data_IF_066896280126
#
_entry.id   IF_066896280126
#
_cell.length_a   1.000
_cell.length_b   1.000
_cell.length_c   1.000
_cell.angle_alpha   90.00
_cell.angle_beta   90.00
_cell.angle_gamma   90.00
#
_symmetry.space_group_name_H-M   'P 1'
#
loop_
_entity.id
_entity.type
_entity.pdbx_description
1 polymer ?
#
# COMPACT_ATOMS: atom_id res chain seq x y z
N UNK A 1 -3.97 37.85 1.75
CA UNK A 1 -3.81 38.97 0.57
C UNK A 1 -2.58 38.83 0.74
N UNK A 2 -1.83 38.08 -0.15
CA UNK A 2 -0.40 37.85 -0.12
C UNK A 2 -0.18 38.20 -1.60
N UNK A 3 0.48 39.18 -1.86
CA UNK A 3 0.62 40.05 -2.84
C UNK A 3 0.34 39.22 -4.24
N UNK A 4 -0.09 40.16 -5.15
CA UNK A 4 -0.89 39.13 -6.30
C UNK A 4 0.31 39.87 -7.64
N UNK A 5 1.32 40.52 -7.05
CA UNK A 5 2.12 41.43 -8.11
C UNK A 5 3.85 41.44 -7.57
N UNK A 6 3.80 39.69 -7.72
CA UNK A 6 5.51 39.53 -7.67
C UNK A 6 6.04 39.18 -9.11
N UNK A 7 4.95 39.17 -10.26
CA UNK A 7 5.48 39.15 -11.51
C UNK A 7 5.14 39.61 -12.35
N UNK A 8 5.56 40.60 -12.91
CA UNK A 8 4.89 41.45 -13.81
C UNK A 8 5.54 40.71 -15.52
N UNK A 9 6.86 40.16 -15.90
CA UNK A 9 7.17 40.14 -16.87
C UNK A 9 7.43 38.44 -16.68
N UNK A 10 7.90 37.90 -18.02
CA UNK A 10 7.38 36.15 -18.13
C UNK A 10 9.56 36.12 -17.65
N UNK A 11 10.36 36.83 -17.56
CA UNK A 11 11.18 36.73 -17.07
C UNK A 11 11.62 36.58 -15.40
N UNK A 12 10.82 37.07 -14.92
CA UNK A 12 10.98 37.34 -13.28
C UNK A 12 10.52 35.58 -13.15
N UNK A 13 9.65 35.13 -13.79
CA UNK A 13 9.32 33.45 -13.24
C UNK A 13 10.82 32.52 -13.08
N UNK A 14 11.04 31.83 -12.18
CA UNK A 14 12.29 31.38 -11.71
C UNK A 14 12.81 30.00 -13.01
N UNK A 15 13.59 30.60 -13.76
CA UNK A 15 13.87 29.59 -14.44
C UNK A 15 13.91 29.63 -15.76
N UNK A 16 12.40 30.87 -15.72
CA UNK A 16 12.59 31.47 -17.56
C UNK A 16 13.73 32.52 -17.84
N UNK A 17 14.57 32.47 -18.43
CA UNK A 17 15.25 33.62 -19.05
C UNK A 17 14.57 33.52 -20.78
N UNK A 18 15.55 35.13 -21.16
CA UNK A 18 15.25 35.57 -22.01
C UNK A 18 14.80 35.05 -23.40
N UNK A 19 15.53 33.94 -23.95
CA UNK A 19 15.44 32.69 -24.82
C UNK A 19 14.19 32.30 -24.57
N UNK A 20 13.91 31.36 -23.24
CA UNK A 20 12.14 30.84 -23.13
C UNK A 20 10.96 31.83 -23.06
N UNK A 21 11.29 32.79 -22.63
CA UNK A 21 10.60 33.83 -22.76
C UNK A 21 9.61 34.25 -23.99
N UNK A 22 10.65 34.16 -24.88
CA UNK A 22 10.85 34.21 -26.46
C UNK A 22 9.77 33.29 -26.69
N UNK A 23 10.22 31.97 -26.92
CA UNK A 23 9.33 31.07 -27.15
C UNK A 23 8.24 30.59 -26.59
N UNK A 24 7.94 31.42 -25.65
CA UNK A 24 6.58 31.46 -24.52
C UNK A 24 5.90 32.37 -25.40
N UNK A 25 6.56 33.35 -25.74
CA UNK A 25 5.79 34.66 -26.54
C UNK A 25 5.27 34.27 -28.02
N UNK A 26 5.95 33.22 -28.97
CA UNK A 26 5.72 33.00 -29.90
C UNK A 26 4.54 31.67 -29.99
N UNK A 27 4.96 31.00 -28.87
CA UNK A 27 3.62 29.85 -28.39
C UNK A 27 2.16 30.37 -28.08
N UNK A 28 1.90 32.41 -28.03
CA UNK A 28 1.23 32.78 -28.09
C UNK A 28 0.58 33.24 -26.18
N UNK A 29 1.84 32.56 -25.40
CA UNK A 29 1.83 33.18 -23.80
C UNK A 29 2.45 34.74 -23.78
N UNK A 30 2.04 35.51 -23.91
CA UNK A 30 2.36 36.57 -24.42
C UNK A 30 2.78 37.20 -22.70
N UNK A 31 1.84 37.34 -21.54
CA UNK A 31 1.88 37.45 -20.33
C UNK A 31 1.61 36.52 -19.27
N UNK A 32 2.01 36.63 -18.14
CA UNK A 32 2.24 36.02 -16.86
C UNK A 32 0.97 35.52 -16.64
N UNK A 33 -0.30 35.75 -17.02
CA UNK A 33 -1.35 35.63 -16.91
C UNK A 33 -2.13 34.42 -17.99
N UNK A 34 -1.49 34.38 -19.33
CA UNK A 34 -1.44 33.75 -20.14
C UNK A 34 -0.92 32.02 -19.95
N UNK A 35 0.07 32.05 -19.01
CA UNK A 35 0.82 31.15 -18.79
C UNK A 35 -0.14 30.43 -17.38
N UNK A 36 -0.63 31.19 -16.47
CA UNK A 36 -0.99 31.23 -15.33
C UNK A 36 -2.43 30.10 -15.46
N UNK A 37 -3.22 30.46 -16.87
CA UNK A 37 -4.66 29.77 -17.01
C UNK A 37 -4.29 28.89 -18.48
N UNK A 38 -2.89 28.45 -18.94
CA UNK A 38 -2.22 27.83 -19.86
C UNK A 38 -2.43 26.48 -18.63
N UNK A 39 -2.72 24.74 -19.57
CA UNK A 39 -2.03 24.15 -18.99
C UNK A 39 -0.75 23.62 -18.35
N UNK A 40 -0.99 22.30 -17.63
CA UNK A 40 1.13 22.14 -17.92
C UNK A 40 1.38 21.26 -19.32
N UNK A 41 0.34 20.98 -19.53
CA UNK A 41 0.50 20.13 -21.26
C UNK A 41 1.13 20.98 -22.28
N UNK A 42 -0.01 22.16 -22.43
CA UNK A 42 -0.14 23.34 -23.20
C UNK A 42 1.05 24.08 -23.07
N UNK A 43 2.19 24.16 -21.84
CA UNK A 43 3.35 24.51 -21.54
C UNK A 43 4.90 23.67 -21.97
N UNK A 44 4.39 22.57 -22.25
CA UNK A 44 5.40 21.74 -22.23
C UNK A 44 5.04 21.50 -24.41
N UNK A 45 4.48 21.77 -24.81
CA UNK A 45 4.72 21.73 -26.19
C UNK A 45 5.25 22.59 -26.98
N UNK A 46 5.59 23.50 -25.97
CA UNK A 46 6.98 24.94 -25.78
C UNK A 46 8.17 24.54 -26.21
N UNK A 47 8.48 24.92 -27.30
CA UNK A 47 10.16 24.57 -27.53
C UNK A 47 11.07 24.82 -26.71
N UNK A 48 11.41 24.03 -26.04
CA UNK A 48 12.35 24.46 -24.52
C UNK A 48 12.02 24.17 -23.82
N UNK A 49 10.78 23.70 -23.10
CA UNK A 49 10.03 24.09 -21.85
C UNK A 49 10.33 22.42 -21.40
N UNK A 50 10.49 21.87 -20.52
CA UNK A 50 10.89 20.03 -20.34
C UNK A 50 8.92 20.10 -19.14
N UNK A 51 9.03 19.08 -18.84
CA UNK A 51 7.98 19.12 -18.14
C UNK A 51 7.93 19.20 -16.71
N UNK A 52 9.04 19.03 -16.46
CA UNK A 52 9.99 19.76 -14.95
C UNK A 52 9.72 20.93 -15.12
N UNK A 53 9.84 21.76 -15.64
CA UNK A 53 10.14 23.04 -16.20
C UNK A 53 8.25 23.33 -15.81
N UNK A 54 8.03 23.33 -16.67
CA UNK A 54 6.38 23.45 -17.27
C UNK A 54 5.63 23.59 -15.49
N UNK A 55 5.80 22.22 -14.63
CA UNK A 55 5.26 21.71 -13.20
C UNK A 55 5.87 22.87 -12.36
N UNK A 56 7.08 23.61 -12.36
CA UNK A 56 7.66 24.79 -11.35
C UNK A 56 7.03 25.72 -12.12
N UNK A 57 6.69 26.28 -13.37
CA UNK A 57 5.95 27.55 -13.73
C UNK A 57 4.60 27.07 -13.09
N UNK A 58 4.06 26.18 -13.23
CA UNK A 58 3.12 26.18 -12.55
C UNK A 58 2.77 26.33 -11.05
N UNK A 59 3.39 25.60 -10.66
CA UNK A 59 4.29 25.55 -8.67
C UNK A 59 4.70 27.49 -8.62
N UNK A 60 5.32 28.43 -9.48
CA UNK A 60 5.68 29.71 -9.12
C UNK A 60 4.32 30.65 -9.18
N UNK A 61 3.67 30.82 -10.76
CA UNK A 61 2.90 31.16 -10.95
C UNK A 61 1.41 31.06 -10.34
N UNK A 62 1.01 29.75 -10.32
CA UNK A 62 -0.25 29.25 -9.68
C UNK A 62 -0.83 29.77 -8.82
N UNK A 63 -0.93 30.47 -8.06
CA UNK A 63 -1.48 30.61 -6.48
C UNK A 63 -2.62 29.36 -6.53
N UNK A 64 -2.62 28.81 -5.12
CA UNK A 64 -3.45 28.18 -5.09
C UNK A 64 -4.95 28.87 -5.17
N UNK A 65 -5.75 28.43 -6.27
CA UNK A 65 -7.10 28.51 -6.62
C UNK A 65 -7.90 27.48 -6.32
N UNK A 66 -8.22 27.81 -5.36
CA UNK A 66 -9.46 26.94 -4.69
C UNK A 66 -10.74 27.22 -5.28
N UNK A 67 -11.36 26.43 -6.70
CA UNK A 67 -12.26 27.06 -7.72
C UNK A 67 -13.05 26.21 -6.12
N UNK A 68 -14.08 27.27 -6.21
CA UNK A 68 -15.67 27.32 -5.53
C UNK A 68 -16.22 26.86 -6.99
N UNK A 69 -17.07 26.20 -6.98
CA UNK A 69 -18.05 25.93 -8.00
C UNK A 69 -17.59 24.97 -9.62
N UNK A 70 -17.39 23.58 -8.83
CA UNK A 70 -18.44 22.43 -9.90
C UNK A 70 -18.74 21.28 -9.30
N UNK A 71 -19.80 21.46 -9.16
CA UNK A 71 -20.23 20.19 -8.60
C UNK A 71 -20.75 19.02 -9.51
N UNK A 72 -19.59 18.12 -9.41
CA UNK A 72 -20.11 16.50 -9.94
C UNK A 72 -18.98 15.68 -9.36
N UNK A 73 -19.47 14.34 -8.51
CA UNK A 73 -19.60 12.91 -8.22
C UNK A 73 -17.60 12.22 -8.37
N UNK A 74 -17.00 12.47 -7.16
CA UNK A 74 -16.02 11.28 -7.32
C UNK A 74 -16.34 10.58 -5.86
N UNK A 75 -15.72 9.00 -6.01
CA UNK A 75 -16.29 8.36 -5.22
C UNK A 75 -15.30 8.16 -4.09
N UNK A 76 -15.36 8.61 -2.70
CA UNK A 76 -13.91 8.25 -1.91
C UNK A 76 -13.65 6.76 -1.85
N UNK A 77 -12.05 6.33 -1.98
CA UNK A 77 -12.05 5.05 -1.40
C UNK A 77 -11.21 5.09 -0.22
N UNK A 78 -11.09 4.09 0.47
CA UNK A 78 -11.24 4.22 2.03
C UNK A 78 -9.50 4.33 2.87
N UNK A 79 -9.07 4.98 3.72
CA UNK A 79 -8.13 4.84 4.43
C UNK A 79 -8.40 3.83 5.36
N UNK A 80 -6.32 2.67 5.43
CA UNK A 80 -6.54 1.44 5.92
C UNK A 80 -5.47 2.55 7.63
N UNK A 81 -6.31 2.33 8.46
CA UNK A 81 -6.07 2.02 9.79
C UNK A 81 -4.54 1.64 10.04
N UNK A 82 -3.70 2.15 10.71
CA UNK A 82 -2.79 2.08 11.81
C UNK A 82 -2.84 1.86 12.85
N UNK A 83 -2.48 0.11 13.91
CA UNK A 83 -2.83 0.44 15.06
C UNK A 83 -1.60 0.53 15.88
N UNK A 84 -1.09 1.70 16.40
CA UNK A 84 -0.36 2.15 17.35
C UNK A 84 -0.52 1.28 19.09
N UNK A 85 -0.18 0.49 19.22
CA UNK A 85 -0.21 -0.57 20.62
C UNK A 85 0.18 0.13 21.57
N UNK A 86 0.09 1.44 22.62
CA UNK A 86 0.72 1.62 23.97
C UNK A 86 1.38 0.48 24.57
N UNK A 87 2.56 1.38 25.59
CA UNK A 87 2.72 0.45 26.53
C UNK A 87 4.04 1.78 27.40
N UNK A 88 3.81 1.68 28.58
CA UNK A 88 3.22 2.61 29.65
C UNK A 88 4.95 2.62 30.24
N UNK A 89 5.24 3.36 30.92
CA UNK A 89 6.27 3.73 32.27
C UNK A 89 7.49 4.39 31.92
N UNK A 90 7.94 5.02 32.44
CA UNK A 90 7.77 5.95 34.09
C UNK A 90 8.64 7.11 34.41
N UNK A 91 8.16 8.21 34.71
CA UNK A 91 9.09 9.06 35.06
C UNK A 91 9.48 9.18 36.00
N UNK A 92 10.88 8.78 36.23
CA UNK A 92 11.58 9.33 37.35
C UNK A 92 13.00 10.29 36.86
N UNK A 93 12.86 11.40 37.53
CA UNK A 93 14.06 12.34 37.77
C UNK A 93 15.47 12.34 38.06
N UNK A 94 16.77 12.47 38.20
CA UNK A 94 17.94 12.57 38.44
C UNK A 94 18.88 13.55 37.92
N UNK A 95 19.33 15.13 38.86
CA UNK A 95 20.31 15.50 37.96
C UNK A 95 21.77 14.54 38.71
N UNK A 96 22.68 14.24 37.50
CA UNK A 96 23.98 14.09 37.94
C UNK A 96 24.95 14.52 36.81
N UNK A 97 25.94 15.39 37.18
CA UNK A 97 26.94 16.16 36.41
C UNK A 97 27.89 15.78 34.84
N UNK A 98 27.90 17.03 34.53
CA UNK A 98 29.14 17.44 33.99
C UNK A 98 30.20 16.64 34.07
N UNK A 99 31.09 15.36 33.73
CA UNK A 99 32.32 14.98 33.79
C UNK A 99 32.56 14.59 32.68
N UNK A 100 33.96 15.45 31.91
CA UNK A 100 35.03 14.93 31.11
C UNK A 100 35.07 13.69 31.19
N UNK A 101 34.92 12.76 30.24
CA UNK A 101 35.15 11.67 30.03
C UNK A 101 35.86 11.05 28.53
N UNK A 102 37.16 11.61 27.69
CA UNK A 102 38.05 11.10 26.55
C UNK A 102 37.25 10.16 26.15
N UNK A 103 37.79 10.77 24.60
CA UNK A 103 37.15 10.17 23.14
C UNK A 103 38.13 8.91 23.12
N UNK A 104 37.45 7.71 23.55
CA UNK A 104 38.04 6.53 23.26
C UNK A 104 38.63 6.19 21.34
N UNK A 105 39.22 6.07 20.73
CA UNK A 105 39.06 6.17 19.23
C UNK A 105 38.76 4.58 18.98
N UNK A 106 37.74 4.37 18.20
CA UNK A 106 37.46 3.46 17.65
C UNK A 106 38.69 2.46 17.33
N UNK A 107 39.11 1.39 17.45
CA UNK A 107 39.95 0.69 16.57
C UNK A 107 38.89 0.38 15.06
N UNK A 108 40.00 0.38 14.00
CA UNK A 108 40.22 0.64 12.94
C UNK A 108 39.90 -1.28 12.77
N UNK A 109 38.09 -1.29 12.50
CA UNK A 109 37.91 -2.68 11.96
C UNK A 109 38.98 -3.77 11.02
N UNK A 110 40.45 -4.12 11.30
CA UNK A 110 41.27 -5.48 10.83
C UNK A 110 40.39 -6.25 10.52
N UNK A 111 39.90 -6.63 9.73
CA UNK A 111 39.39 -7.65 9.42
C UNK A 111 39.95 -9.34 10.36
N UNK A 112 38.79 -10.19 10.00
CA UNK A 112 39.30 -11.51 10.75
C UNK A 112 40.88 -11.57 10.89
N UNK A 113 41.45 -11.90 11.99
CA UNK A 113 42.74 -11.87 11.90
C UNK A 113 42.91 -13.62 12.29
N UNK A 114 42.52 -14.25 13.18
CA UNK A 114 41.75 -15.91 13.36
C UNK A 114 40.84 -16.55 12.81
N UNK A 115 41.40 -17.74 12.47
CA UNK A 115 40.40 -18.38 11.93
C UNK A 115 38.79 -18.32 12.65
N UNK A 116 38.80 -18.15 13.76
CA UNK A 116 37.67 -18.49 14.83
C UNK A 116 36.63 -16.87 14.61
N UNK A 117 38.05 -15.83 14.13
CA UNK A 117 37.11 -14.47 13.89
C UNK A 117 36.00 -14.31 13.23
N UNK A 118 35.98 -15.20 12.02
CA UNK A 118 35.43 -15.33 10.78
C UNK A 118 33.86 -15.84 11.12
N UNK A 119 32.70 -15.30 10.76
CA UNK A 119 31.29 -15.29 11.07
C UNK A 119 30.77 -16.43 10.51
N UNK A 120 30.70 -17.18 12.04
CA UNK A 120 29.78 -18.25 12.18
C UNK A 120 31.07 -19.59 12.56
N UNK A 121 32.55 -19.52 12.13
CA UNK A 121 33.44 -20.54 12.14
C UNK A 121 33.40 -20.12 13.71
N UNK A 122 32.77 -20.86 14.24
CA UNK A 122 33.75 -21.37 15.79
C UNK A 122 34.70 -22.02 16.17
N UNK A 123 35.59 -22.53 17.06
CA UNK A 123 36.74 -23.00 17.47
C UNK A 123 36.74 -24.65 17.00
N UNK A 124 35.31 -25.44 16.80
CA UNK A 124 35.43 -26.56 16.29
C UNK A 124 35.66 -26.62 15.06
N UNK A 125 34.91 -25.71 14.28
CA UNK A 125 34.96 -25.73 12.79
C UNK A 125 36.07 -25.12 12.15
N UNK A 126 36.70 -24.33 13.40
CA UNK A 126 38.17 -24.16 12.53
C UNK A 126 39.31 -25.13 12.72
N UNK A 127 39.17 -25.99 13.98
CA UNK A 127 39.96 -26.98 14.31
C UNK A 127 39.89 -27.91 12.54
N UNK A 128 38.20 -28.38 11.90
CA UNK A 128 38.22 -28.71 11.03
C UNK A 128 38.83 -28.48 9.79
N UNK A 129 38.81 -26.94 10.20
CA UNK A 129 39.78 -26.66 8.78
C UNK A 129 40.90 -26.42 8.94
N UNK A 130 41.55 -26.49 10.10
CA UNK A 130 43.02 -26.82 10.16
C UNK A 130 43.35 -28.10 9.45
N UNK A 131 42.60 -29.17 9.77
CA UNK A 131 42.63 -30.48 9.58
C UNK A 131 42.05 -30.45 8.49
N UNK A 132 41.81 -30.21 7.81
CA UNK A 132 41.33 -30.05 6.43
C UNK A 132 42.85 -29.60 5.77
N UNK A 133 43.73 -28.63 6.29
CA UNK A 133 45.09 -28.11 5.80
C UNK A 133 44.98 -26.55 5.19
N UNK A 134 43.88 -26.06 5.78
CA UNK A 134 43.44 -24.46 6.11
C UNK A 134 43.83 -24.21 7.07
N UNK A 135 45.46 -24.13 7.44
CA UNK A 135 46.16 -23.53 8.84
C UNK A 135 45.77 -21.65 8.61
N UNK A 136 45.94 -21.34 7.88
CA UNK A 136 45.79 -19.48 7.79
C UNK A 136 44.52 -18.89 7.09
N UNK A 137 44.54 -17.65 7.24
CA UNK A 137 43.07 -17.17 6.38
C UNK A 137 43.28 -17.33 5.50
N UNK A 138 45.24 -16.66 4.79
CA UNK A 138 45.43 -17.06 3.35
C UNK A 138 45.15 -18.08 2.23
N UNK A 139 45.40 -19.35 3.59
CA UNK A 139 45.10 -20.75 2.60
C UNK A 139 43.35 -21.23 2.78
N UNK A 140 42.85 -20.43 3.44
CA UNK A 140 40.93 -19.93 3.41
C UNK A 140 40.70 -19.22 1.94
N UNK A 141 41.60 -17.79 1.69
CA UNK A 141 41.55 -17.52 0.77
C UNK A 141 41.44 -17.72 -0.70
N UNK A 142 42.94 -18.93 -0.98
CA UNK A 142 43.30 -19.94 -1.82
C UNK A 142 41.94 -20.43 -2.31
N UNK A 143 41.48 -20.82 -1.26
CA UNK A 143 40.40 -22.42 -1.57
C UNK A 143 38.82 -21.90 -2.39
N UNK A 144 38.77 -22.65 -3.35
CA UNK A 144 37.39 -22.78 -3.90
C UNK A 144 36.02 -22.99 -2.84
N UNK A 145 35.21 -22.37 -3.25
CA UNK A 145 34.19 -22.63 -2.33
C UNK A 145 33.98 -24.35 -2.15
N UNK A 146 33.67 -25.12 -3.11
CA UNK A 146 32.87 -26.19 -3.32
C UNK A 146 34.30 -27.18 -2.48
N UNK A 147 35.71 -26.86 -2.71
CA UNK A 147 36.80 -27.05 -1.57
C UNK A 147 36.21 -26.27 0.21
N UNK A 148 35.97 -25.93 0.54
CA UNK A 148 35.94 -24.74 1.49
C UNK A 148 34.05 -25.79 2.20
N UNK A 149 33.71 -26.71 1.02
CA UNK A 149 31.92 -27.04 1.60
C UNK A 149 32.14 -28.51 1.80
N UNK A 150 33.71 -29.12 1.13
CA UNK A 150 34.02 -30.78 1.57
C UNK A 150 34.19 -30.75 2.88
N UNK A 151 34.78 -29.89 3.69
CA UNK A 151 35.01 -29.64 4.62
C UNK A 151 34.03 -30.41 5.84
N UNK A 152 34.46 -31.55 6.74
CA UNK A 152 33.35 -31.58 7.59
C UNK A 152 32.17 -30.73 8.63
N UNK A 153 31.42 -30.19 8.26
CA UNK A 153 31.08 -29.52 8.83
C UNK A 153 30.19 -27.83 8.47
N UNK A 154 31.36 -27.64 7.45
CA UNK A 154 30.99 -26.43 6.43
C UNK A 154 30.29 -27.16 5.30
N UNK A 155 28.88 -26.79 5.20
CA UNK A 155 28.16 -26.47 3.93
C UNK A 155 28.17 -25.56 3.27
N UNK A 156 27.81 -25.79 1.85
CA UNK A 156 28.05 -24.76 0.66
C UNK A 156 27.24 -23.53 1.01
N UNK A 157 26.44 -23.06 2.16
CA UNK A 157 26.01 -21.86 2.66
C UNK A 157 26.90 -20.96 3.72
N UNK A 158 27.82 -22.14 4.46
CA UNK A 158 28.71 -21.24 5.16
C UNK A 158 30.06 -21.14 4.59
N UNK A 159 30.35 -21.93 3.74
CA UNK A 159 31.58 -22.11 2.72
C UNK A 159 31.23 -20.50 2.02
N UNK A 160 29.96 -20.19 1.14
CA UNK A 160 30.23 -18.77 0.58
C UNK A 160 30.45 -17.53 1.78
N UNK A 161 29.63 -17.82 2.64
CA UNK A 161 30.02 -16.91 3.52
C UNK A 161 31.41 -16.66 4.23
N UNK A 162 31.73 -17.68 4.75
CA UNK A 162 33.83 -17.56 5.17
C UNK A 162 34.47 -16.67 3.68
N UNK A 163 34.06 -17.42 2.71
CA UNK A 163 34.43 -16.57 1.71
C UNK A 163 34.94 -15.05 1.17
N UNK A 164 33.17 -14.76 1.63
CA UNK A 164 32.72 -13.48 1.25
C UNK A 164 33.59 -12.64 2.64
N UNK A 165 33.42 -13.29 3.72
CA UNK A 165 33.72 -12.57 5.02
C UNK A 165 36.00 -12.37 5.61
N UNK A 166 36.31 -13.46 4.10
CA UNK A 166 37.92 -12.99 4.04
C UNK A 166 38.45 -12.30 3.15
N UNK A 167 37.55 -12.55 2.14
CA UNK A 167 37.66 -11.37 1.01
C UNK A 167 39.02 -11.37 -0.09
N UNK A 168 38.55 -12.34 -0.90
CA UNK A 168 38.41 -11.80 -2.10
C UNK A 168 37.75 -12.22 -3.33
N UNK A 169 37.26 -11.49 -4.15
CA UNK A 169 36.13 -11.44 -5.11
C UNK A 169 37.07 -11.69 -6.47
N UNK A 170 37.61 -12.43 -6.00
CA UNK A 170 38.00 -13.09 -7.84
C UNK A 170 37.19 -14.28 -8.30
N UNK A 171 36.01 -13.79 -8.76
CA UNK A 171 34.98 -14.74 -9.88
C UNK A 171 36.19 -15.09 -11.10
N UNK A 172 37.07 -16.04 -10.94
CA UNK A 172 37.88 -16.83 -12.33
C UNK A 172 36.20 -17.23 -12.56
N UNK A 173 36.07 -16.93 -13.84
CA UNK A 173 35.82 -17.68 -14.81
C UNK A 173 36.91 -18.75 -15.47
N UNK A 174 35.74 -19.88 -15.67
CA UNK A 174 36.19 -21.11 -16.50
C UNK A 174 36.22 -22.14 -15.28
N UNK A 175 34.96 -22.81 -15.15
CA UNK A 175 35.23 -24.33 -15.03
C UNK A 175 34.22 -24.45 -16.74
N UNK A 176 35.28 -25.12 -17.48
CA UNK A 176 34.33 -26.08 -18.95
C UNK A 176 34.10 -27.16 -18.22
N UNK A 177 32.80 -27.79 -17.78
CA UNK A 177 32.33 -29.02 -17.86
C UNK A 177 31.45 -29.39 -18.54
N UNK A 178 32.37 -29.88 -19.89
CA UNK A 178 31.79 -31.08 -20.88
C UNK A 178 30.77 -32.01 -20.62
N UNK A 179 29.83 -31.52 -20.74
CA UNK A 179 28.72 -32.30 -20.66
C UNK A 179 27.87 -32.56 -21.87
N UNK A 180 27.98 -34.24 -22.34
CA UNK A 180 27.37 -34.92 -23.23
C UNK A 180 26.02 -34.69 -23.44
N UNK A 181 26.37 -34.43 -24.77
CA UNK A 181 24.56 -34.51 -25.74
C UNK A 181 24.06 -35.75 -25.19
N UNK A 182 22.70 -35.18 -24.35
CA UNK A 182 21.39 -35.69 -24.45
C UNK A 182 20.42 -34.85 -25.03
N UNK A 183 20.14 -35.35 -26.04
CA UNK A 183 18.79 -34.81 -27.15
C UNK A 183 17.30 -34.90 -25.93
N UNK A 184 17.08 -33.66 -24.96
CA UNK A 184 16.11 -33.32 -24.63
C UNK A 184 15.32 -31.76 -24.93
N UNK A 185 14.10 -31.46 -26.03
CA UNK A 185 13.37 -30.25 -26.32
C UNK A 185 14.28 -29.00 -26.44
N UNK A 186 14.17 -28.97 -27.55
CA UNK A 186 13.13 -27.58 -28.00
C UNK A 186 12.23 -27.17 -27.45
N UNK A 187 12.33 -26.63 -26.23
CA UNK A 187 10.96 -25.99 -25.65
C UNK A 187 10.62 -24.71 -26.34
N UNK A 188 10.02 -24.72 -27.45
CA UNK A 188 9.21 -24.06 -28.48
C UNK A 188 9.29 -22.64 -26.82
N UNK A 189 9.91 -22.02 -26.75
CA UNK A 189 10.10 -20.80 -26.49
C UNK A 189 8.23 -20.39 -27.51
N UNK A 190 7.42 -21.04 -27.56
CA UNK A 190 6.42 -19.70 -27.69
C UNK A 190 6.69 -18.56 -27.29
N UNK A 191 6.24 -17.30 -27.72
CA UNK A 191 6.62 -15.85 -27.76
C UNK A 191 5.61 -16.15 -26.43
N UNK A 192 5.58 -15.74 -25.57
CA UNK A 192 4.43 -14.77 -24.78
C UNK A 192 3.99 -13.65 -25.49
N UNK A 193 3.00 -14.43 -26.48
CA UNK A 193 2.17 -13.27 -26.99
C UNK A 193 1.98 -12.21 -25.76
N UNK A 194 2.28 -10.99 -25.72
CA UNK A 194 1.94 -9.99 -24.65
C UNK A 194 -0.01 -10.39 -24.72
N UNK A 195 -0.41 -10.56 -24.45
CA UNK A 195 -1.94 -10.89 -24.34
C UNK A 195 -2.36 -9.82 -23.19
N UNK A 196 -3.43 -9.14 -24.04
CA UNK A 196 -3.76 -8.03 -22.86
C UNK A 196 -4.36 -8.85 -21.43
N UNK A 197 -4.11 -8.74 -20.42
CA UNK A 197 -4.74 -9.32 -19.01
C UNK A 197 -5.13 -8.17 -18.12
N UNK A 198 -6.62 -8.94 -18.05
CA UNK A 198 -7.33 -7.67 -16.98
C UNK A 198 -7.80 -8.38 -15.70
N UNK A 199 -8.01 -7.65 -14.48
CA UNK A 199 -9.04 -8.62 -13.34
C UNK A 199 -10.10 -8.70 -13.22
N UNK A 200 -10.51 -9.81 -13.49
CA UNK A 200 -11.89 -9.99 -13.36
C UNK A 200 -12.19 -10.58 -11.94
N UNK A 201 -13.64 -10.70 -11.02
CA UNK A 201 -13.80 -10.67 -10.12
C UNK A 201 -14.31 -12.43 -10.16
N UNK A 202 -14.31 -13.42 -9.24
CA UNK A 202 -14.80 -14.34 -8.87
C UNK A 202 -15.90 -14.64 -8.40
N UNK A 203 -16.86 -16.13 -9.49
CA UNK A 203 -18.56 -15.92 -8.72
C UNK A 203 -19.00 -15.09 -9.25
N UNK A 204 -20.41 -15.31 -8.84
CA UNK A 204 -21.58 -14.58 -9.18
C UNK A 204 -21.61 -13.23 -9.01
N UNK A 205 -20.92 -11.92 -9.31
CA UNK A 205 -21.09 -10.93 -8.88
C UNK A 205 -22.14 -10.06 -8.78
N UNK A 206 -22.86 -10.31 -10.28
CA UNK A 206 -23.96 -9.22 -11.10
C UNK A 206 -25.47 -9.96 -10.97
N UNK A 207 -25.08 -11.36 -9.41
CA UNK A 207 -26.32 -11.81 -8.95
C UNK A 207 -27.22 -10.98 -8.28
N UNK A 208 -28.24 -10.60 -8.62
CA UNK A 208 -29.77 -10.34 -7.71
C UNK A 208 -30.53 -10.97 -6.97
N UNK A 209 -30.83 -10.46 -6.15
CA UNK A 209 -31.76 -11.38 -5.34
C UNK A 209 -33.77 -11.35 -5.54
N UNK A 210 -34.48 -12.13 -5.29
CA UNK A 210 -35.82 -11.89 -5.53
C UNK A 210 -36.17 -11.29 -4.31
N UNK A 211 -36.80 -10.37 -4.42
CA UNK A 211 -37.57 -9.59 -3.22
C UNK A 211 -38.96 -9.32 -4.14
N UNK A 212 -39.79 -9.40 -2.72
CA UNK A 212 -41.48 -8.90 -2.79
C UNK A 212 -41.24 -7.57 -3.38
N UNK A 213 -42.52 -6.86 -3.72
CA UNK A 213 -42.48 -5.51 -3.94
C UNK A 213 -42.64 -4.58 -2.81
N UNK A 214 -43.05 -4.96 -1.76
CA UNK A 214 -43.00 -4.54 -0.62
C UNK A 214 -42.08 -4.22 0.07
N UNK A 215 -41.12 -5.56 -0.34
CA UNK A 215 -39.48 -5.46 0.44
C UNK A 215 -38.41 -4.20 -0.61
N UNK A 216 -39.00 -4.37 -1.47
CA UNK A 216 -38.02 -3.73 -2.97
C UNK A 216 -38.32 -2.27 -2.91
N UNK A 217 -40.17 -1.54 -2.36
CA UNK A 217 -40.39 -0.69 -2.03
C UNK A 217 -39.82 -0.17 -0.73
N UNK A 218 -39.70 -0.86 0.35
CA UNK A 218 -39.34 -0.41 1.40
C UNK A 218 -37.39 -0.19 1.46
N UNK A 219 -37.26 -0.81 0.28
CA UNK A 219 -35.41 -0.85 0.25
C UNK A 219 -35.30 0.54 -0.58
N UNK A 220 -36.16 0.96 -1.70
CA UNK A 220 -35.75 1.81 -2.14
C UNK A 220 -36.22 3.36 -1.33
N UNK A 221 -37.01 3.39 0.01
CA UNK A 221 -37.53 4.10 0.62
C UNK A 221 -36.65 3.95 1.59
N UNK A 222 -35.59 2.91 2.08
CA UNK A 222 -34.19 3.27 3.24
C UNK A 222 -33.06 4.12 2.06
N UNK A 223 -33.30 3.57 0.80
CA UNK A 223 -32.13 4.43 0.24
C UNK A 223 -32.09 5.96 0.25
N UNK A 224 -33.47 6.20 -0.20
CA UNK A 224 -34.15 7.62 -0.11
C UNK A 224 -34.05 8.91 1.21
N UNK A 225 -34.58 7.83 2.12
CA UNK A 225 -34.77 8.50 3.23
C UNK A 225 -33.40 8.96 3.90
N UNK A 226 -32.48 7.46 4.14
CA UNK A 226 -31.14 8.08 4.54
C UNK A 226 -31.24 7.47 5.86
N UNK A 227 -29.90 8.08 6.88
CA UNK A 227 -29.90 8.74 7.89
C UNK A 227 -28.91 9.88 8.58
N UNK A 228 -29.19 10.81 9.58
CA UNK A 228 -27.84 11.66 9.78
C UNK A 228 -26.42 10.58 10.21
N UNK A 229 -25.50 11.16 10.18
CA UNK A 229 -24.22 10.23 10.78
C UNK A 229 -24.26 10.27 11.61
N UNK A 230 -24.83 10.99 13.28
CA UNK A 230 -24.98 10.49 14.73
C UNK A 230 -23.43 10.67 14.95
N UNK A 231 -22.57 11.32 14.40
CA UNK A 231 -21.56 11.57 15.31
C UNK A 231 -21.47 12.27 16.40
N UNK A 232 -20.66 11.74 17.63
CA UNK A 232 -20.72 12.64 19.16
C UNK A 232 -20.37 14.07 18.77
N UNK A 233 -21.23 15.12 19.65
CA UNK A 233 -21.11 16.47 19.65
C UNK A 233 -19.75 17.33 19.75
N UNK A 234 -19.09 18.16 19.09
CA UNK A 234 -18.63 18.75 19.18
C UNK A 234 -17.22 17.91 18.60
N UNK A 235 -17.09 16.44 18.01
CA UNK A 235 -15.72 15.66 17.47
C UNK A 235 -15.03 16.59 16.83
N UNK A 236 -15.42 17.30 15.49
CA UNK A 236 -14.46 18.05 15.00
C UNK A 236 -13.94 19.28 15.55
N UNK A 237 -14.66 19.37 16.77
CA UNK A 237 -14.01 21.02 17.71
C UNK A 237 -12.31 19.98 17.90
N UNK A 238 -11.93 19.35 18.63
CA UNK A 238 -11.16 18.32 19.04
C UNK A 238 -10.78 17.29 18.86
N UNK A 239 -9.29 16.75 18.68
CA UNK A 239 -9.01 15.28 17.95
C UNK A 239 -8.94 14.37 18.99
N UNK A 240 -8.94 14.67 20.14
CA UNK A 240 -9.18 13.67 21.24
C UNK A 240 -10.76 13.31 21.68
N UNK A 241 -11.28 13.69 20.96
CA UNK A 241 -13.53 13.04 20.39
C UNK A 241 -13.17 12.39 19.56
N UNK A 242 -13.41 10.94 19.98
CA UNK A 242 -13.89 10.74 18.40
C UNK A 242 -15.15 10.88 18.25
N UNK A 243 -15.55 10.31 16.69
CA UNK A 243 -16.46 10.18 15.67
C UNK A 243 -17.84 9.78 16.80
N UNK A 244 -17.47 8.67 17.22
CA UNK A 244 -18.36 7.48 17.96
C UNK A 244 -19.27 8.25 19.23
N UNK A 245 -20.78 8.03 18.76
CA UNK A 245 -21.35 8.47 19.73
C UNK A 245 -21.62 8.64 21.08
N UNK A 246 -21.99 9.56 21.41
CA UNK A 246 -22.06 9.69 22.82
C UNK A 246 -23.02 10.45 23.05
N UNK A 247 -24.29 9.51 23.91
CA UNK A 247 -25.94 10.83 24.48
C UNK A 247 -24.70 12.20 25.09
N UNK A 248 -25.37 13.39 24.98
CA UNK A 248 -25.05 14.51 25.16
C UNK A 248 -25.48 14.87 26.55
N UNK A 249 -24.54 14.80 27.24
CA UNK A 249 -25.04 14.99 28.81
C UNK A 249 -25.05 16.17 29.63
N UNK A 250 -24.50 17.06 28.98
CA UNK A 250 -24.12 18.80 29.51
C UNK A 250 -25.30 19.64 29.69
N UNK A 251 -25.64 20.12 30.80
CA UNK A 251 -27.26 20.49 31.05
C UNK A 251 -27.36 21.62 30.18
N UNK A 252 -26.22 22.60 29.64
CA UNK A 252 -26.67 23.54 29.02
C UNK A 252 -25.77 22.91 27.51
N UNK A 253 -25.62 22.07 27.27
CA UNK A 253 -25.59 21.18 26.41
C UNK A 253 -26.90 21.78 24.35
N UNK A 254 -26.28 21.98 23.61
CA UNK A 254 -27.21 22.66 22.73
C UNK A 254 -27.66 21.85 22.01
N UNK A 255 -26.70 20.36 21.62
CA UNK A 255 -27.15 19.38 20.93
C UNK A 255 -28.41 19.02 21.95
N UNK A 256 -28.03 18.13 23.48
CA UNK A 256 -28.86 17.94 24.24
C UNK A 256 -30.08 18.74 24.03
N UNK A 257 -30.48 20.12 24.11
CA UNK A 257 -31.48 20.95 24.12
C UNK A 257 -32.52 20.48 22.55
N UNK A 258 -31.76 20.26 21.30
CA UNK A 258 -32.45 20.21 20.45
C UNK A 258 -32.63 21.76 19.72
N UNK A 259 -31.17 22.12 20.09
CA UNK A 259 -31.32 23.53 18.64
C UNK A 259 -30.64 23.10 17.56
N UNK A 260 -31.83 23.75 16.42
CA UNK A 260 -31.26 23.08 15.35
C UNK A 260 -29.95 24.05 14.93
N UNK A 261 -29.07 22.90 13.56
CA UNK A 261 -28.11 23.23 13.42
C UNK A 261 -27.26 22.47 14.46
N UNK A 262 -27.26 21.79 15.30
CA UNK A 262 -26.47 21.21 16.69
C UNK A 262 -26.30 19.80 15.97
N UNK A 263 -26.91 19.04 15.21
CA UNK A 263 -26.83 17.77 14.69
C UNK A 263 -28.43 16.59 15.63
N UNK A 264 -28.95 16.36 15.17
CA UNK A 264 -29.68 15.09 15.46
C UNK A 264 -29.12 14.23 16.58
N UNK A 265 -30.08 13.89 17.93
CA UNK A 265 -30.33 13.22 18.55
C UNK A 265 -30.18 11.85 18.02
N UNK A 266 -29.58 10.51 18.70
CA UNK A 266 -29.90 9.50 18.63
C UNK A 266 -31.35 9.19 19.30
N UNK A 267 -32.40 8.97 18.54
CA UNK A 267 -33.96 8.14 18.59
C UNK A 267 -34.63 6.87 18.17
N UNK A 268 -35.80 7.00 18.45
CA UNK A 268 -36.00 5.33 18.14
C UNK A 268 -36.51 5.82 16.50
N UNK A 269 -36.73 6.75 16.72
CA UNK A 269 -37.95 7.27 15.03
C UNK A 269 -36.81 7.27 13.85
N UNK A 270 -35.43 7.34 13.83
CA UNK A 270 -34.53 7.16 12.85
C UNK A 270 -34.21 5.40 12.20
N UNK A 271 -34.88 4.69 13.15
CA UNK A 271 -35.20 3.28 13.01
C UNK A 271 -35.58 2.69 10.96
N UNK A 272 -34.83 2.58 10.35
CA UNK A 272 -35.32 1.57 9.13
C UNK A 272 -36.40 0.85 8.73
N UNK A 273 -37.04 1.02 8.20
CA UNK A 273 -38.13 0.01 7.95
C UNK A 273 -38.03 -1.41 8.10
N UNK A 274 -38.67 -2.26 8.97
CA UNK A 274 -38.25 -3.93 9.77
C UNK A 274 -37.55 -4.55 8.82
N UNK A 275 -38.65 -4.38 7.28
CA UNK A 275 -37.82 -5.70 6.50
C UNK A 275 -36.96 -5.02 5.52
N UNK A 276 -36.67 -4.26 5.31
CA UNK A 276 -35.65 -3.77 4.59
C UNK A 276 -33.92 -3.76 5.44
N UNK A 277 -34.27 -3.62 7.12
CA UNK A 277 -33.30 -3.48 8.15
C UNK A 277 -32.18 -4.31 8.57
N UNK A 278 -31.29 -3.86 7.50
CA UNK A 278 -30.01 -5.17 8.01
C UNK A 278 -29.43 -5.40 6.64
N UNK A 279 -30.47 -5.09 5.24
CA UNK A 279 -30.13 -5.58 4.14
C UNK A 279 -28.66 -5.14 3.18
N UNK A 280 -27.86 -5.75 2.36
CA UNK A 280 -27.14 -5.33 1.70
C UNK A 280 -28.26 -4.33 0.78
N UNK A 281 -27.20 -3.00 0.28
CA UNK A 281 -27.74 -2.07 -0.68
C UNK A 281 -28.05 -2.70 -1.76
N UNK A 282 -27.15 -4.10 -2.49
CA UNK A 282 -28.18 -4.69 -3.39
C UNK A 282 -29.74 -5.55 -3.12
N UNK A 283 -29.89 -5.71 -1.62
CA UNK A 283 -30.80 -6.39 -1.13
C UNK A 283 -30.77 -7.37 -0.70
N UNK A 284 -29.83 -8.23 -0.61
CA UNK A 284 -29.65 -9.68 0.08
C UNK A 284 -29.33 -9.56 1.47
N UNK A 285 -29.55 -10.86 1.94
CA UNK A 285 -29.17 -10.69 3.43
C UNK A 285 -27.52 -11.25 3.51
N UNK A 286 -27.27 -10.60 4.42
CA UNK A 286 -25.98 -11.17 4.41
C UNK A 286 -25.45 -12.53 5.54
N UNK A 287 -24.88 -13.24 5.02
CA UNK A 287 -24.47 -14.51 5.64
C UNK A 287 -22.88 -14.44 5.61
N UNK A 288 -22.67 -14.59 7.20
CA UNK A 288 -21.12 -14.37 7.86
C UNK A 288 -20.81 -16.20 7.66
N UNK A 289 -19.62 -16.11 6.43
CA UNK A 289 -19.20 -17.61 6.24
C UNK A 289 -17.76 -17.30 6.81
N UNK A 290 -17.24 -18.79 6.91
CA UNK A 290 -15.76 -18.88 7.60
C UNK A 290 -15.10 -20.51 6.51
N UNK A 291 -16.02 -21.31 6.55
CA UNK A 291 -15.67 -22.61 5.65
C UNK A 291 -16.79 -23.08 4.83
N UNK A 292 -16.48 -23.81 3.97
CA UNK A 292 -17.01 -24.66 2.45
C UNK A 292 -18.57 -25.27 3.65
N UNK A 293 -18.45 -25.71 4.38
CA UNK A 293 -19.85 -26.43 5.23
C UNK A 293 -20.95 -25.02 5.42
N UNK A 294 -20.66 -23.80 5.96
CA UNK A 294 -21.60 -22.94 5.90
C UNK A 294 -22.12 -22.89 4.86
N UNK A 295 -21.88 -23.00 3.36
CA UNK A 295 -22.50 -23.03 2.46
C UNK A 295 -23.95 -23.59 2.40
N UNK A 296 -24.04 -24.91 2.60
CA UNK A 296 -24.93 -25.61 2.38
C UNK A 296 -26.37 -25.38 2.95
N UNK A 297 -26.66 -24.08 4.02
CA UNK A 297 -27.58 -23.49 4.65
C UNK A 297 -27.86 -22.51 4.03
N UNK A 298 -27.44 -21.89 3.35
CA UNK A 298 -27.58 -20.40 2.75
C UNK A 298 -28.57 -20.31 1.28
N UNK A 299 -29.38 -19.72 1.18
CA UNK A 299 -30.33 -19.66 0.14
C UNK A 299 -29.88 -18.27 -1.20
N UNK A 300 -28.97 -18.74 -1.92
CA UNK A 300 -28.79 -18.10 -2.72
C UNK A 300 -29.09 -16.95 -3.98
N UNK A 301 -30.83 -17.44 -3.60
CA UNK A 301 -31.91 -16.34 -4.45
C UNK A 301 -32.14 -15.07 -3.41
N UNK A 302 -31.85 -15.05 -2.03
CA UNK A 302 -32.21 -14.18 -1.02
C UNK A 302 -31.07 -13.52 -0.55
N UNK A 303 -30.89 -14.50 0.15
CA UNK A 303 -28.88 -14.32 0.78
C UNK A 303 -27.43 -14.03 0.11
N UNK A 304 -26.82 -13.96 0.83
CA UNK A 304 -25.32 -13.53 0.09
C UNK A 304 -24.42 -13.62 1.20
N UNK A 305 -23.29 -14.23 0.65
CA UNK A 305 -22.52 -14.64 1.38
C UNK A 305 -21.35 -13.51 1.95
N UNK A 306 -20.50 -13.02 3.06
CA UNK A 306 -19.64 -11.90 3.22
C UNK A 306 -18.53 -13.57 3.57
N UNK A 307 -17.40 -13.56 3.06
CA UNK A 307 -16.49 -14.24 3.76
C UNK A 307 -15.59 -13.50 4.86
N UNK A 308 -15.32 -14.04 5.94
CA UNK A 308 -14.68 -13.79 7.06
C UNK A 308 -13.37 -13.38 6.59
N UNK A 309 -12.99 -11.89 7.30
CA UNK A 309 -11.51 -11.54 6.65
C UNK A 309 -10.42 -12.58 7.46
N UNK A 310 -10.73 -13.44 8.27
CA UNK A 310 -9.28 -14.27 8.65
C UNK A 310 -9.38 -15.46 8.04
N UNK A 311 -10.17 -15.73 6.78
CA UNK A 311 -10.01 -17.19 6.51
C UNK A 311 -9.01 -16.69 5.24
N UNK A 312 -7.87 -17.37 4.93
CA UNK A 312 -6.56 -17.47 4.15
C UNK A 312 -7.46 -17.83 2.37
N UNK A 313 -6.28 -17.35 1.44
CA UNK A 313 -6.72 -17.54 0.24
C UNK A 313 -6.60 -18.98 -0.22
N UNK A 314 -6.04 -19.74 0.44
CA UNK A 314 -6.47 -21.58 0.07
C UNK A 314 -7.78 -22.20 0.61
N UNK A 315 -8.11 -21.57 1.51
CA UNK A 315 -9.92 -21.78 2.31
C UNK A 315 -10.96 -20.70 1.33
N UNK A 316 -10.38 -19.26 1.01
CA UNK A 316 -11.47 -18.46 -0.23
C UNK A 316 -11.62 -19.24 -1.52
N UNK A 317 -10.68 -19.99 -1.63
CA UNK A 317 -10.90 -20.31 -3.23
C UNK A 317 -11.95 -21.29 -3.33
N UNK A 318 -11.87 -22.30 -2.52
CA UNK A 318 -12.65 -23.26 -2.38
C UNK A 318 -13.91 -22.87 -2.02
N UNK A 319 -14.65 -21.83 -0.82
CA UNK A 319 -15.34 -21.34 -0.58
C UNK A 319 -16.11 -20.85 -2.08
N UNK A 320 -15.28 -20.14 -2.79
CA UNK A 320 -15.73 -18.97 -4.12
C UNK A 320 -15.84 -20.12 -4.89
N UNK A 321 -15.48 -21.02 -5.33
CA UNK A 321 -15.74 -21.88 -6.45
C UNK A 321 -17.39 -23.28 -6.00
N UNK A 322 -16.86 -23.69 -4.57
CA UNK A 322 -18.58 -23.74 -4.29
C UNK A 322 -19.86 -23.29 -4.41
N UNK A 323 -19.31 -21.86 -3.78
CA UNK A 323 -20.41 -20.76 -4.17
C UNK A 323 -21.02 -20.27 -4.85
N UNK A 324 -19.93 -20.57 -6.43
CA UNK A 324 -20.63 -20.48 -7.76
C UNK A 324 -21.44 -21.61 -7.95
N UNK A 325 -20.70 -22.33 -7.45
CA UNK A 325 -21.65 -23.91 -8.33
C UNK A 325 -23.00 -24.07 -7.31
N UNK A 326 -23.35 -23.32 -6.14
CA UNK A 326 -24.60 -23.37 -5.74
C UNK A 326 -25.15 -22.39 -6.14
N UNK A 327 -24.73 -20.98 -7.02
CA UNK A 327 -25.20 -20.18 -7.42
C UNK A 327 -25.58 -19.38 -6.43
N UNK A 328 -24.42 -19.06 -5.47
CA UNK A 328 -24.47 -17.93 -4.32
C UNK A 328 -23.68 -16.97 -4.48
N UNK A 329 -24.14 -15.92 -4.58
CA UNK A 329 -23.09 -14.59 -4.64
C UNK A 329 -22.00 -14.19 -3.54
N UNK A 330 -20.78 -14.03 -3.56
CA UNK A 330 -20.01 -13.71 -2.78
C UNK A 330 -19.93 -12.11 -2.82
N UNK A 331 -19.78 -11.26 -1.63
CA UNK A 331 -19.65 -9.93 -1.96
C UNK A 331 -18.66 -9.50 -1.95
N UNK A 332 -17.65 -10.26 -1.29
CA UNK A 332 -16.41 -10.14 -1.22
C UNK A 332 -15.68 -10.78 -1.63
N UNK A 333 -15.52 -10.95 -3.16
CA UNK A 333 -14.58 -11.96 -3.81
C UNK A 333 -13.01 -11.70 -4.05
N UNK A 334 -12.10 -12.38 -4.56
CA UNK A 334 -11.38 -12.61 -4.99
C UNK A 334 -11.11 -12.46 -6.05
N UNK A 335 -9.96 -10.82 -6.93
CA UNK A 335 -9.91 -10.69 -8.16
C UNK A 335 -8.42 -12.03 -8.87
N UNK A 336 -8.82 -11.93 -10.10
CA UNK A 336 -7.63 -13.03 -10.84
C UNK A 336 -7.58 -12.25 -11.72
N UNK A 337 -6.11 -12.26 -12.69
CA UNK A 337 -6.41 -11.74 -13.69
C UNK A 337 -6.64 -13.06 -15.02
N UNK A 338 -7.21 -12.28 -15.90
CA UNK A 338 -7.83 -13.45 -16.97
C UNK A 338 -7.09 -12.86 -18.59
N UNK A 339 -6.63 -13.59 -18.82
CA UNK A 339 -6.29 -13.42 -20.55
C UNK A 339 -7.83 -12.59 -21.44
N UNK A 340 -7.38 -11.52 -22.09
CA UNK A 340 -8.72 -10.72 -22.80
C UNK A 340 -8.27 -10.93 -24.01
N UNK A 341 -9.06 -12.10 -24.90
CA UNK A 341 -8.91 -12.00 -26.46
C UNK A 341 -9.67 -10.63 -27.28
N UNK A 342 -8.86 -9.63 -27.47
CA UNK A 342 -9.71 -8.53 -28.38
C UNK A 342 -10.72 -9.01 -29.37
#
# INVERSE_FOLDING_TARGET
MADEDEYEELTDIGGIGDAKAESLREAGFESVDDVRSASQDDLVEVDGISDALAARIKGDVGGLEVDEEADAEVEEEPEVETEEEDADADESEADVDEADVEVEEEPEDEGPSELEDIAGVGASKADALREAGYDSLDAVRGASQSELADVEGIGNALAARIKADVGDLEVAEETEAEVEEEESVEEDEEEEEDVETELQPRGLVDKTPELTDDEERLLVQRRRDGKPQFNRQDYHVKKRTPKSWRRPRGQLSKQRKGVKGKGDTVEAGFRTPKAARGKHPSGFEEVRVENVDALEVVDGDREAVRIGSTVGARKRERIEEVAEEEEIRVLNPTYVEVEVEE
#
